data_IF_275760279481
#
_entry.id   IF_275760279481
#
_cell.length_a   1.000
_cell.length_b   1.000
_cell.length_c   1.000
_cell.angle_alpha   90.00
_cell.angle_beta   90.00
_cell.angle_gamma   90.00
#
_symmetry.space_group_name_H-M   'P 1'
#
loop_
_entity.id
_entity.type
_entity.pdbx_description
1 polymer ?
#
# COMPACT_ATOMS: atom_id res chain seq x y z
N UNK A 1 -20.91 -5.78 -12.49
CA UNK A 1 -20.13 -6.07 -11.47
C UNK A 1 -19.53 -7.25 -12.15
N UNK A 2 -18.33 -7.74 -12.29
CA UNK A 2 -17.57 -8.82 -12.83
C UNK A 2 -17.47 -9.95 -11.40
N UNK A 3 -18.45 -10.89 -11.76
CA UNK A 3 -18.40 -12.35 -10.53
C UNK A 3 -17.04 -13.41 -11.69
N UNK A 4 -15.83 -13.56 -10.54
CA UNK A 4 -15.21 -14.83 -10.77
C UNK A 4 -14.92 -15.43 -10.27
N UNK A 5 -15.03 -17.17 -11.24
CA UNK A 5 -15.18 -18.31 -9.65
C UNK A 5 -13.98 -18.90 -9.44
N UNK A 6 -12.59 -17.62 -8.60
CA UNK A 6 -11.97 -18.39 -8.18
C UNK A 6 -11.25 -18.01 -6.91
N UNK A 7 -10.47 -18.77 -6.27
CA UNK A 7 -10.01 -18.37 -4.69
C UNK A 7 -9.39 -17.20 -4.36
N UNK A 8 -9.28 -16.41 -5.27
CA UNK A 8 -7.99 -15.25 -5.42
C UNK A 8 -9.04 -14.12 -4.78
N UNK A 9 -8.72 -13.62 -3.07
CA UNK A 9 -8.98 -12.61 -2.57
C UNK A 9 -9.02 -11.15 -3.79
N UNK A 10 -9.95 -10.61 -3.90
CA UNK A 10 -10.93 -9.62 -4.55
C UNK A 10 -10.50 -8.27 -4.16
N UNK A 11 -9.58 -7.42 -4.05
CA UNK A 11 -9.05 -6.39 -3.38
C UNK A 11 -9.43 -5.29 -4.48
N UNK A 12 -10.15 -4.43 -4.14
CA UNK A 12 -10.60 -2.73 -5.05
C UNK A 12 -9.73 -1.81 -3.82
N UNK A 13 -9.35 -0.91 -5.03
CA UNK A 13 -8.81 0.56 -4.27
C UNK A 13 -9.61 1.40 -4.94
N UNK A 14 -10.10 2.28 -3.90
CA UNK A 14 -11.17 3.10 -4.30
C UNK A 14 -9.68 4.63 -3.39
N UNK A 15 -9.69 5.68 -4.57
CA UNK A 15 -9.00 6.61 -4.06
C UNK A 15 -9.78 7.90 -4.13
N UNK A 16 -9.63 8.83 -3.19
CA UNK A 16 -10.41 10.35 -3.01
C UNK A 16 -9.62 11.36 -2.70
N UNK A 17 -10.15 12.62 -2.81
CA UNK A 17 -9.23 13.77 -2.30
C UNK A 17 -7.98 14.06 -2.25
N UNK A 18 -7.73 14.17 -4.19
CA UNK A 18 -6.16 13.83 -4.22
C UNK A 18 -5.63 15.06 -4.40
N UNK A 19 -4.76 15.60 -3.61
CA UNK A 19 -4.21 16.92 -3.54
C UNK A 19 -3.19 16.81 -4.00
N UNK A 20 -2.54 17.95 -4.88
CA UNK A 20 -1.13 17.48 -5.55
C UNK A 20 -0.28 18.61 -5.62
N UNK A 21 0.76 18.66 -5.12
CA UNK A 21 1.66 20.30 -5.12
C UNK A 21 2.52 19.63 -5.84
N UNK A 22 3.06 20.76 -6.48
CA UNK A 22 4.10 20.85 -7.47
C UNK A 22 4.81 21.85 -7.24
N UNK A 23 5.81 21.44 -6.29
CA UNK A 23 7.37 21.98 -5.55
C UNK A 23 8.33 22.46 -6.86
N UNK A 24 8.20 21.52 -8.10
CA UNK A 24 9.16 22.00 -8.91
C UNK A 24 8.85 21.24 -10.21
N UNK A 25 9.72 21.80 -11.20
CA UNK A 25 9.68 21.09 -12.79
C UNK A 25 9.92 18.91 -12.73
N UNK A 26 10.16 18.95 -11.52
CA UNK A 26 10.76 17.02 -11.46
C UNK A 26 10.54 16.87 -10.15
N UNK A 27 9.94 17.74 -9.39
CA UNK A 27 9.76 16.89 -7.53
C UNK A 27 7.92 17.84 -7.56
N UNK A 28 7.12 16.76 -6.64
CA UNK A 28 5.93 16.96 -6.34
C UNK A 28 5.61 16.30 -5.54
N UNK A 29 4.56 16.51 -4.12
CA UNK A 29 3.99 16.30 -3.72
C UNK A 29 2.61 15.52 -3.77
N UNK A 30 1.99 14.67 -3.10
CA UNK A 30 0.87 14.47 -3.25
C UNK A 30 0.13 13.69 -1.65
N UNK A 31 -1.21 13.98 -1.75
CA UNK A 31 -2.10 13.76 -0.28
C UNK A 31 -2.82 13.15 -1.18
N UNK A 32 -3.40 11.37 -1.00
CA UNK A 32 -4.66 11.06 -0.84
C UNK A 32 -5.51 10.14 -0.15
N UNK A 33 -6.71 10.38 0.18
CA UNK A 33 -7.42 8.73 0.99
C UNK A 33 -7.77 8.39 0.17
N UNK A 34 -7.34 7.06 0.83
CA UNK A 34 -7.68 5.50 0.29
C UNK A 34 -8.76 4.83 1.00
N UNK A 35 -9.23 4.23 0.32
CA UNK A 35 -10.09 2.45 0.89
C UNK A 35 -10.07 1.53 0.32
N UNK A 36 -9.46 0.49 1.06
CA UNK A 36 -8.93 -0.74 0.40
C UNK A 36 -10.50 -2.02 0.64
N UNK A 37 -11.24 -1.99 -0.56
CA UNK A 37 -12.21 -3.13 -0.33
C UNK A 37 -11.68 -4.65 -0.47
N UNK A 38 -12.22 -5.40 0.27
CA UNK A 38 -12.00 -7.07 0.00
C UNK A 38 -13.19 -7.55 -0.02
N UNK A 39 -13.37 -8.77 -1.27
CA UNK A 39 -14.55 -9.73 -1.16
C UNK A 39 -13.68 -10.86 -1.23
N UNK A 40 -14.25 -12.10 -0.23
CA UNK A 40 -13.62 -13.83 0.08
C UNK A 40 -14.88 -14.25 0.16
N UNK A 41 -14.44 -15.51 -0.17
CA UNK A 41 -15.75 -16.56 -0.61
C UNK A 41 -16.65 -15.93 1.07
N UNK A 42 -18.06 -16.68 0.87
CA UNK A 42 -19.10 -15.85 2.26
C UNK A 42 -18.29 -14.32 2.47
N UNK A 43 -17.84 -13.78 2.09
CA UNK A 43 -18.17 -12.58 2.71
C UNK A 43 -18.00 -11.07 1.68
N UNK A 44 -18.91 -10.39 1.66
CA UNK A 44 -19.17 -9.60 0.31
C UNK A 44 -17.67 -8.32 -0.14
N UNK A 45 -17.86 -7.92 -1.05
CA UNK A 45 -16.85 -6.88 -1.00
C UNK A 45 -17.07 -5.51 -0.29
N UNK A 46 -16.42 -5.70 0.62
CA UNK A 46 -16.22 -4.33 1.98
C UNK A 46 -15.21 -3.24 2.45
N UNK A 47 -15.31 -2.65 2.86
CA UNK A 47 -14.26 -1.72 3.42
C UNK A 47 -13.47 -2.44 4.36
N UNK A 48 -11.92 -2.90 4.68
CA UNK A 48 -11.35 -3.71 5.13
C UNK A 48 -10.14 -2.35 5.68
N UNK A 49 -9.76 -1.78 5.15
CA UNK A 49 -8.63 -0.52 5.29
C UNK A 49 -8.81 0.85 4.88
N UNK A 50 -9.09 2.00 5.80
CA UNK A 50 -9.10 3.02 5.13
C UNK A 50 -7.45 4.09 5.41
N UNK A 51 -7.24 4.98 5.08
CA UNK A 51 -6.52 5.92 5.16
C UNK A 51 -5.59 6.99 4.52
N UNK A 52 -4.91 7.10 4.17
CA UNK A 52 -4.28 8.49 3.79
C UNK A 52 -2.88 8.03 3.01
N UNK A 53 -2.94 8.39 1.94
CA UNK A 53 -1.03 8.38 1.61
C UNK A 53 -0.49 9.51 1.26
N UNK A 54 0.55 9.50 1.56
CA UNK A 54 1.62 11.09 1.55
C UNK A 54 2.57 10.46 0.20
N UNK A 55 2.39 11.06 -0.53
CA UNK A 55 3.39 10.65 -1.77
C UNK A 55 4.41 11.52 -1.90
N UNK A 56 5.88 11.55 -2.85
CA UNK A 56 6.85 12.28 -3.17
C UNK A 56 7.07 11.48 -4.55
N UNK A 57 6.42 12.27 -5.78
CA UNK A 57 7.48 11.92 -6.92
C UNK A 57 8.27 13.04 -7.58
N UNK A 58 9.11 12.07 -8.31
CA UNK A 58 10.59 12.67 -8.90
C UNK A 58 10.37 12.24 -10.49
N UNK A 59 10.51 13.23 -11.39
CA UNK A 59 10.86 13.33 -12.99
C UNK A 59 11.83 12.67 -13.14
N UNK A 60 12.92 11.56 -13.50
CA UNK A 60 13.94 11.59 -14.16
C UNK A 60 13.81 11.09 -15.42
N UNK A 61 14.69 11.35 -16.12
CA UNK A 61 14.95 11.11 -17.75
C UNK A 61 13.67 11.41 -18.52
N UNK A 62 12.80 12.57 -17.88
CA UNK A 62 11.17 12.80 -18.53
C UNK A 62 10.36 11.91 -17.84
N UNK A 63 10.66 11.07 -17.66
CA UNK A 63 9.17 9.68 -16.79
C UNK A 63 9.25 10.34 -14.92
N UNK A 64 8.33 10.27 -15.10
CA UNK A 64 7.84 10.51 -13.11
C UNK A 64 7.44 9.10 -12.86
N UNK A 65 7.92 9.08 -11.68
CA UNK A 65 8.36 7.74 -10.48
C UNK A 65 7.69 8.37 -9.24
N UNK A 66 7.49 7.00 -8.61
CA UNK A 66 7.25 7.32 -7.00
C UNK A 66 8.64 7.34 -6.57
N UNK A 67 9.10 8.78 -5.66
CA UNK A 67 10.38 8.68 -5.03
C UNK A 67 10.07 8.01 -3.27
N UNK A 68 8.79 8.53 -3.15
CA UNK A 68 8.54 7.39 -1.53
C UNK A 68 6.78 7.45 -1.30
N UNK A 69 6.74 6.40 -0.55
CA UNK A 69 5.16 6.65 -0.15
C UNK A 69 4.88 6.16 1.35
N UNK A 70 4.25 7.13 1.53
CA UNK A 70 4.19 6.58 3.00
C UNK A 70 2.58 6.32 3.51
N UNK A 71 2.36 5.41 4.29
CA UNK A 71 0.81 5.06 4.40
C UNK A 71 0.41 5.53 5.82
N UNK A 72 -1.11 6.17 5.98
CA UNK A 72 -1.46 6.55 7.22
C UNK A 72 -2.53 5.65 7.48
N UNK A 73 -2.82 4.22 8.16
CA UNK A 73 -4.10 3.75 8.45
C UNK A 73 -4.52 4.62 9.28
N UNK A 74 -6.25 4.78 9.35
CA UNK A 74 -6.78 5.28 9.94
C UNK A 74 -7.41 4.78 11.18
N UNK A 75 -7.08 5.09 12.32
CA UNK A 75 -6.83 4.35 13.50
C UNK A 75 -8.15 3.37 13.88
N UNK A 76 -9.56 3.93 13.67
CA UNK A 76 -10.66 3.23 13.48
C UNK A 76 -11.00 1.95 12.25
N UNK A 77 -10.85 1.93 11.73
CA UNK A 77 -11.12 1.00 10.36
C UNK A 77 -10.13 0.26 10.26
N UNK A 78 -9.57 -0.79 11.08
CA UNK A 78 -8.80 -2.10 10.98
C UNK A 78 -10.19 -3.35 11.33
N UNK A 79 -10.39 -4.05 10.03
CA UNK A 79 -11.57 -5.21 10.84
C UNK A 79 -10.76 -6.42 11.47
N UNK A 80 -11.52 -6.93 11.95
CA UNK A 80 -10.73 -7.80 13.15
C UNK A 80 -10.77 -9.35 12.03
N UNK A 81 -11.28 -9.02 10.67
CA UNK A 81 -10.51 -10.61 10.12
C UNK A 81 -9.67 -10.12 9.58
N UNK A 82 -8.80 -9.39 9.94
CA UNK A 82 -6.93 -9.28 9.90
C UNK A 82 -6.73 -9.71 10.77
N UNK A 83 -6.59 -11.21 11.66
CA UNK A 83 -6.11 -11.85 12.28
C UNK A 83 -4.99 -12.54 11.28
N UNK A 84 -3.99 -12.69 11.15
CA UNK A 84 -2.27 -13.41 10.88
C UNK A 84 -3.20 -14.83 10.94
N UNK A 85 -3.46 -16.19 10.02
CA UNK A 85 -3.54 -17.15 10.76
C UNK A 85 -2.47 -17.97 12.00
N UNK A 86 -2.51 -18.33 12.56
CA UNK A 86 -1.71 -19.01 13.54
C UNK A 86 -0.56 -19.11 13.25
N UNK A 87 -0.45 -19.79 11.78
CA UNK A 87 0.76 -20.05 11.31
C UNK A 87 1.10 -19.67 10.26
N UNK A 88 1.40 -18.30 10.53
CA UNK A 88 1.82 -16.99 9.11
C UNK A 88 3.25 -16.90 9.27
N UNK A 89 4.71 -17.76 9.12
CA UNK A 89 5.58 -18.11 9.08
C UNK A 89 5.89 -18.44 8.08
N UNK A 90 5.09 -18.82 6.96
CA UNK A 90 5.30 -19.69 6.01
C UNK A 90 4.96 -18.60 4.51
N UNK A 91 4.62 -17.50 4.87
CA UNK A 91 3.91 -16.59 3.39
C UNK A 91 4.69 -15.56 3.29
N UNK A 92 6.17 -14.67 4.02
CA UNK A 92 6.59 -13.74 4.41
C UNK A 92 8.05 -14.58 3.96
N UNK A 93 8.32 -15.25 4.44
CA UNK A 93 9.42 -16.39 3.99
C UNK A 93 10.58 -16.29 2.55
N UNK A 94 10.30 -15.51 1.22
CA UNK A 94 11.25 -15.92 0.28
C UNK A 94 11.32 -14.77 -1.08
N UNK A 95 12.36 -13.62 0.14
CA UNK A 95 13.34 -12.94 -0.62
C UNK A 95 14.06 -11.43 -0.32
N UNK A 96 14.57 -12.23 0.94
CA UNK A 96 15.67 -10.88 1.50
C UNK A 96 16.68 -11.72 2.70
N UNK A 97 17.49 -12.71 1.45
CA UNK A 97 18.92 -13.07 1.85
C UNK A 97 19.55 -13.49 1.56
N UNK A 98 20.52 -12.05 1.43
CA UNK A 98 22.42 -12.20 1.61
C UNK A 98 22.96 -10.91 1.10
N UNK A 99 23.59 -10.84 2.67
CA UNK A 99 24.95 -9.74 2.38
C UNK A 99 24.24 -7.94 2.56
N UNK A 100 24.92 -7.20 3.57
CA UNK A 100 26.01 -7.57 4.21
C UNK A 100 26.23 -6.31 5.51
N UNK A 101 25.97 -6.10 6.81
CA UNK A 101 26.75 -5.42 7.75
C UNK A 101 26.21 -3.73 8.15
N UNK A 102 25.98 -3.75 9.27
CA UNK A 102 26.17 -2.75 10.52
C UNK A 102 25.20 -1.39 10.35
N UNK A 103 24.73 -1.86 12.05
CA UNK A 103 23.55 -0.70 12.84
C UNK A 103 23.39 0.55 12.15
N UNK A 104 22.09 1.08 12.50
CA UNK A 104 22.02 2.03 13.32
C UNK A 104 19.96 2.03 12.69
N UNK A 105 19.55 2.28 14.48
CA UNK A 105 17.84 2.56 14.36
C UNK A 105 17.24 3.59 13.72
N UNK A 106 16.33 3.54 12.68
CA UNK A 106 15.05 4.30 12.39
C UNK A 106 13.68 3.87 11.45
N UNK A 107 13.16 3.86 11.29
CA UNK A 107 11.21 3.86 10.82
C UNK A 107 11.73 3.17 9.56
N UNK A 108 10.64 2.05 9.38
CA UNK A 108 10.70 1.40 8.18
C UNK A 108 9.79 2.10 6.72
N UNK A 109 11.04 2.48 6.31
CA UNK A 109 10.32 2.99 4.69
C UNK A 109 10.06 1.40 3.95
N UNK A 110 9.05 1.91 3.81
CA UNK A 110 8.33 0.84 2.48
C UNK A 110 8.85 1.50 1.57
N UNK A 111 9.58 1.18 0.48
CA UNK A 111 9.45 0.72 -0.94
C UNK A 111 8.62 0.05 -1.88
N UNK A 112 7.70 0.68 -2.27
CA UNK A 112 6.63 0.02 -3.35
C UNK A 112 6.81 0.41 -4.53
N UNK A 113 7.53 -0.16 -5.24
CA UNK A 113 7.60 -0.01 -7.35
C UNK A 113 6.54 -0.55 -7.31
N UNK A 114 5.96 0.04 -8.51
CA UNK A 114 5.30 0.05 -9.67
C UNK A 114 3.46 0.06 -9.63
N UNK A 115 3.18 0.54 -9.80
CA UNK A 115 2.20 1.15 -11.08
C UNK A 115 2.34 1.75 -11.99
#
# INVERSE_FOLDING_TARGET
MQHHQDVTPRTWHALSNILIDIESATTTRSVSYFTVHQELPGLPLQPIVTGRYVDTFERRDGKWRYASRWVQPASSVMSASMSPPRNAEALIGRTAQQSTSSANTAGSRGECNEL
#
